data_IF_414869388880
#
_entry.id   IF_414869388880
#
_cell.length_a   1.000
_cell.length_b   1.000
_cell.length_c   1.000
_cell.angle_alpha   90.00
_cell.angle_beta   90.00
_cell.angle_gamma   90.00
#
_symmetry.space_group_name_H-M   'P 1'
#
loop_
_entity.id
_entity.type
_entity.pdbx_description
1 polymer ?
#
# COMPACT_ATOMS: atom_id res chain seq x y z
N UNK A 1 -7.62 -54.36 -17.55
CA UNK A 1 -9.33 -55.33 -17.33
C UNK A 1 -9.93 -54.55 -18.11
N UNK A 2 -10.06 -55.05 -19.73
CA UNK A 2 -10.73 -54.92 -21.11
C UNK A 2 -12.21 -55.21 -20.76
N UNK A 3 -12.98 -54.00 -21.07
CA UNK A 3 -14.30 -54.04 -21.79
C UNK A 3 -15.00 -52.73 -22.12
N UNK A 4 -15.26 -52.18 -23.46
CA UNK A 4 -15.53 -52.64 -24.85
C UNK A 4 -16.38 -51.36 -25.49
N UNK A 5 -16.10 -51.49 -26.53
CA UNK A 5 -16.73 -50.61 -27.91
C UNK A 5 -18.50 -51.30 -27.78
N UNK A 6 -19.28 -50.24 -28.07
CA UNK A 6 -20.60 -50.76 -29.32
C UNK A 6 -20.97 -49.58 -29.83
N UNK A 7 -20.90 -49.94 -31.35
CA UNK A 7 -21.28 -49.24 -32.69
C UNK A 7 -22.62 -49.56 -32.42
N UNK A 8 -23.61 -48.59 -33.10
CA UNK A 8 -24.39 -49.17 -33.74
C UNK A 8 -25.00 -47.54 -35.06
N UNK A 9 -24.85 -48.21 -36.19
CA UNK A 9 -24.85 -47.24 -37.38
C UNK A 9 -26.88 -47.72 -37.71
N UNK A 10 -26.77 -46.58 -38.48
CA UNK A 10 -27.58 -46.06 -39.55
C UNK A 10 -29.29 -46.55 -39.98
N UNK A 11 -29.72 -46.01 -40.57
CA UNK A 11 -29.28 -45.79 -41.95
C UNK A 11 -30.35 -44.21 -42.39
N UNK A 12 -29.94 -43.79 -43.72
CA UNK A 12 -31.45 -43.22 -44.64
C UNK A 12 -31.08 -41.63 -44.72
N UNK A 13 -30.36 -41.22 -45.57
CA UNK A 13 -30.16 -41.30 -47.36
C UNK A 13 -31.37 -40.23 -48.01
N UNK A 14 -30.92 -38.76 -48.75
CA UNK A 14 -31.35 -37.82 -49.46
C UNK A 14 -30.03 -37.14 -49.48
N UNK A 15 -29.56 -37.75 -51.21
CA UNK A 15 -29.05 -36.57 -52.39
C UNK A 15 -30.09 -35.68 -52.99
N UNK A 16 -29.76 -34.42 -52.63
CA UNK A 16 -30.44 -33.25 -53.56
C UNK A 16 -29.50 -33.00 -54.30
N UNK A 17 -29.15 -32.95 -55.81
CA UNK A 17 -28.52 -32.31 -56.52
C UNK A 17 -28.25 -30.98 -56.51
N UNK A 18 -27.08 -30.48 -57.38
CA UNK A 18 -27.11 -29.13 -57.57
C UNK A 18 -27.21 -28.21 -58.92
N UNK A 19 -27.87 -27.74 -58.86
CA UNK A 19 -28.40 -26.91 -60.47
C UNK A 19 -29.05 -26.10 -59.97
N UNK A 20 -28.82 -25.12 -61.14
CA UNK A 20 -29.25 -23.40 -61.01
C UNK A 20 -29.20 -22.18 -60.06
N UNK A 21 -28.07 -21.37 -60.48
CA UNK A 21 -28.63 -20.03 -60.21
C UNK A 21 -28.85 -18.99 -60.89
N UNK A 22 -29.84 -18.49 -60.64
CA UNK A 22 -30.50 -17.13 -61.53
C UNK A 22 -29.30 -15.98 -60.98
N UNK A 23 -28.74 -15.35 -61.86
CA UNK A 23 -28.27 -13.65 -60.78
C UNK A 23 -29.46 -12.86 -61.09
N UNK A 24 -29.81 -12.14 -60.26
CA UNK A 24 -30.18 -10.73 -60.53
C UNK A 24 -29.41 -9.57 -60.62
N UNK A 25 -29.15 -8.74 -61.60
CA UNK A 25 -28.48 -7.80 -61.78
C UNK A 25 -29.55 -6.64 -61.70
N UNK A 26 -29.21 -6.05 -60.84
CA UNK A 26 -30.14 -4.32 -60.29
C UNK A 26 -29.12 -4.03 -59.17
N UNK A 27 -28.54 -2.56 -58.90
CA UNK A 27 -27.59 -2.11 -58.39
C UNK A 27 -28.68 -1.14 -57.74
N UNK A 28 -29.15 -1.67 -56.08
CA UNK A 28 -29.99 -0.42 -55.58
C UNK A 28 -28.91 -0.29 -54.27
N UNK A 29 -27.70 0.72 -54.07
CA UNK A 29 -27.22 0.89 -52.96
C UNK A 29 -28.44 1.21 -52.18
N UNK A 30 -28.83 0.50 -50.62
CA UNK A 30 -29.04 0.83 -49.31
C UNK A 30 -28.36 1.85 -49.21
N UNK A 31 -29.74 2.50 -48.23
CA UNK A 31 -28.98 4.11 -47.82
C UNK A 31 -28.11 3.29 -46.35
N UNK A 32 -27.01 3.57 -45.84
CA UNK A 32 -26.29 3.37 -45.05
C UNK A 32 -27.74 3.42 -43.77
N UNK A 33 -27.01 2.25 -42.87
CA UNK A 33 -28.23 2.20 -42.22
C UNK A 33 -27.66 2.97 -40.71
N UNK A 34 -28.97 3.80 -40.20
CA UNK A 34 -28.43 4.36 -38.92
C UNK A 34 -27.34 4.32 -37.82
N UNK A 35 -27.05 2.96 -38.16
CA UNK A 35 -25.87 2.37 -37.42
C UNK A 35 -24.86 2.96 -37.61
N UNK A 36 -24.46 2.90 -38.72
CA UNK A 36 -22.84 3.42 -39.00
C UNK A 36 -23.01 4.86 -39.01
N UNK A 37 -23.62 5.53 -38.99
CA UNK A 37 -23.92 7.10 -38.70
C UNK A 37 -23.24 7.26 -37.19
N UNK A 38 -24.09 6.36 -36.13
CA UNK A 38 -23.95 6.33 -34.58
C UNK A 38 -22.41 6.55 -34.25
N UNK A 39 -21.40 5.60 -34.72
CA UNK A 39 -20.47 5.37 -34.37
C UNK A 39 -19.42 5.98 -34.77
N UNK A 40 -19.56 7.23 -35.17
CA UNK A 40 -18.57 8.27 -35.90
C UNK A 40 -18.25 9.47 -34.70
N UNK A 41 -19.13 9.37 -34.19
CA UNK A 41 -19.34 10.49 -32.93
C UNK A 41 -19.09 10.81 -32.10
N UNK A 42 -18.94 9.14 -31.40
CA UNK A 42 -18.99 8.52 -30.13
C UNK A 42 -17.43 8.32 -29.81
N UNK A 43 -16.68 8.21 -30.71
CA UNK A 43 -14.98 7.68 -30.45
C UNK A 43 -14.04 9.02 -30.39
N UNK A 44 -14.42 10.56 -30.48
CA UNK A 44 -13.56 11.53 -29.96
C UNK A 44 -14.10 11.91 -28.53
N UNK A 45 -15.45 10.95 -28.13
CA UNK A 45 -15.89 11.44 -26.83
C UNK A 45 -15.57 10.17 -26.14
N UNK A 46 -15.04 9.10 -26.46
CA UNK A 46 -14.56 8.12 -25.51
C UNK A 46 -13.90 8.52 -24.61
N UNK A 47 -12.43 9.25 -24.93
CA UNK A 47 -11.67 8.88 -23.54
C UNK A 47 -11.83 9.98 -22.59
N UNK A 48 -12.81 10.80 -22.55
CA UNK A 48 -13.16 12.18 -22.03
C UNK A 48 -14.71 11.62 -21.20
N UNK A 49 -15.44 10.44 -21.66
CA UNK A 49 -16.04 9.64 -20.73
C UNK A 49 -15.64 8.72 -20.34
N UNK A 50 -14.25 8.18 -20.65
CA UNK A 50 -13.54 7.16 -19.56
C UNK A 50 -13.13 7.93 -18.29
N UNK A 51 -11.80 9.03 -18.74
CA UNK A 51 -11.68 10.15 -17.75
C UNK A 51 -12.97 10.58 -16.64
N UNK A 52 -14.11 10.88 -16.98
CA UNK A 52 -15.30 11.25 -15.91
C UNK A 52 -15.42 10.16 -15.10
N UNK A 53 -15.56 8.54 -15.90
CA UNK A 53 -16.02 7.67 -14.72
C UNK A 53 -14.44 7.20 -14.33
N UNK A 54 -13.74 7.28 -14.43
CA UNK A 54 -12.32 6.79 -13.79
C UNK A 54 -12.12 8.32 -12.28
N UNK A 55 -13.02 9.31 -12.84
CA UNK A 55 -12.63 10.44 -11.56
C UNK A 55 -13.98 10.28 -10.66
N UNK A 56 -15.31 10.24 -11.29
CA UNK A 56 -16.20 9.62 -10.59
C UNK A 56 -16.11 8.53 -9.40
N UNK A 57 -15.39 7.25 -9.81
CA UNK A 57 -14.88 6.14 -9.11
C UNK A 57 -14.25 6.19 -8.43
N UNK A 58 -12.91 7.48 -8.16
CA UNK A 58 -12.00 7.55 -7.46
C UNK A 58 -12.98 8.57 -6.20
N UNK A 59 -14.06 9.57 -6.83
CA UNK A 59 -14.34 10.38 -6.01
C UNK A 59 -15.21 9.38 -4.43
N UNK A 60 -16.24 8.40 -5.39
CA UNK A 60 -16.95 6.99 -5.10
C UNK A 60 -15.56 6.57 -3.76
N UNK A 61 -14.82 6.03 -4.21
CA UNK A 61 -13.84 5.09 -3.43
C UNK A 61 -13.45 6.25 -1.76
N UNK A 62 -13.23 7.95 -2.62
CA UNK A 62 -12.83 8.51 -1.41
C UNK A 62 -13.67 8.93 -0.43
N UNK A 63 -15.10 8.96 -0.78
CA UNK A 63 -16.23 9.25 -0.02
C UNK A 63 -16.46 7.65 0.85
N UNK A 64 -16.52 6.51 0.14
CA UNK A 64 -16.71 4.87 1.20
C UNK A 64 -15.59 5.14 2.28
N UNK A 65 -14.08 5.55 1.77
CA UNK A 65 -13.31 5.61 2.90
C UNK A 65 -13.38 6.84 4.11
N UNK A 66 -13.68 7.74 3.68
CA UNK A 66 -14.64 8.88 4.59
C UNK A 66 -15.35 8.70 5.59
N UNK A 67 -16.57 7.26 4.95
CA UNK A 67 -17.64 6.78 5.48
C UNK A 67 -16.68 6.09 6.58
N UNK A 68 -15.90 5.08 6.30
CA UNK A 68 -15.25 3.98 7.14
C UNK A 68 -14.48 4.84 8.19
N UNK A 69 -14.03 5.94 7.87
CA UNK A 69 -13.41 7.03 8.80
C UNK A 69 -14.38 7.64 9.62
N UNK A 70 -14.95 8.23 9.48
CA UNK A 70 -16.13 8.43 10.23
C UNK A 70 -16.50 7.27 11.33
N UNK A 71 -17.10 6.49 10.86
CA UNK A 71 -17.31 5.27 11.82
C UNK A 71 -16.37 4.42 12.91
N UNK A 72 -15.30 4.71 12.53
CA UNK A 72 -13.77 4.33 13.54
C UNK A 72 -13.97 5.50 14.27
N UNK A 73 -13.87 6.88 13.77
CA UNK A 73 -13.83 7.87 15.29
C UNK A 73 -15.11 7.63 16.06
N UNK A 74 -16.33 7.59 15.72
CA UNK A 74 -17.36 6.91 16.41
C UNK A 74 -17.52 6.18 17.17
N UNK A 75 -16.84 4.70 16.86
CA UNK A 75 -16.34 3.71 17.48
C UNK A 75 -15.66 3.73 18.77
N UNK A 76 -14.31 4.58 18.79
CA UNK A 76 -13.32 5.00 19.27
C UNK A 76 -13.80 4.72 20.69
N UNK A 77 -14.95 5.99 21.81
CA UNK A 77 -15.27 5.59 22.41
C UNK A 77 -15.70 3.99 23.17
N UNK A 78 -16.41 3.29 22.48
CA UNK A 78 -16.41 2.07 23.02
C UNK A 78 -15.01 1.15 23.42
N UNK A 79 -14.38 2.02 24.33
CA UNK A 79 -12.95 0.81 24.81
C UNK A 79 -13.09 -0.58 25.05
N UNK A 80 -14.95 -0.24 25.46
CA UNK A 80 -14.64 -2.26 26.30
C UNK A 80 -14.47 -3.45 25.08
N UNK A 81 -14.45 -2.99 23.99
CA UNK A 81 -15.13 -4.29 22.86
C UNK A 81 -13.12 -4.09 22.47
N UNK A 82 -13.29 -2.76 22.24
CA UNK A 82 -11.26 -2.90 21.29
C UNK A 82 -9.99 -3.06 22.21
N UNK A 83 -10.37 -2.71 23.30
CA UNK A 83 -9.28 -2.52 24.46
C UNK A 83 -8.67 -3.88 24.50
N UNK A 84 -8.90 -4.89 24.56
CA UNK A 84 -8.69 -6.21 25.18
C UNK A 84 -7.57 -6.29 23.58
N UNK A 85 -8.31 -6.47 22.49
CA UNK A 85 -7.81 -6.78 21.30
C UNK A 85 -6.42 -5.18 20.67
N UNK A 86 -6.24 -4.52 20.86
CA UNK A 86 -5.52 -3.31 20.61
C UNK A 86 -3.86 -4.46 21.20
N UNK A 87 -3.36 -4.65 22.43
CA UNK A 87 -2.21 -5.10 22.72
C UNK A 87 -2.32 -6.69 21.60
N UNK A 88 -2.93 -7.47 21.04
CA UNK A 88 -2.61 -7.99 19.95
C UNK A 88 -2.45 -7.66 18.77
N UNK A 89 -3.07 -6.23 18.58
CA UNK A 89 -2.75 -5.60 17.10
C UNK A 89 -1.65 -4.75 17.26
N UNK A 90 -0.87 -4.60 18.46
CA UNK A 90 0.18 -4.03 18.76
C UNK A 90 1.19 -4.67 18.47
N UNK A 91 1.61 -6.08 18.82
CA UNK A 91 2.00 -6.87 18.59
C UNK A 91 2.31 -7.39 17.79
N UNK A 92 1.37 -7.37 16.65
CA UNK A 92 0.80 -7.84 15.16
C UNK A 92 2.06 -6.76 14.04
N UNK A 93 1.97 -5.52 14.47
CA UNK A 93 1.74 -4.54 13.68
C UNK A 93 3.03 -3.81 14.26
N UNK A 94 3.17 -4.32 15.31
CA UNK A 94 4.53 -3.35 15.89
C UNK A 94 5.65 -4.93 15.72
N UNK A 95 6.17 -5.35 16.73
CA UNK A 95 7.01 -6.42 17.21
C UNK A 95 7.23 -6.78 15.71
N UNK A 96 6.31 -7.85 15.13
CA UNK A 96 6.88 -8.70 14.34
C UNK A 96 7.32 -7.78 12.89
N UNK A 97 7.15 -5.80 13.11
CA UNK A 97 7.58 -5.90 11.64
C UNK A 97 9.15 -5.25 12.18
N UNK A 98 9.72 -5.06 13.51
CA UNK A 98 10.95 -4.46 13.87
C UNK A 98 11.95 -5.27 13.27
N UNK A 99 12.29 -6.83 13.00
CA UNK A 99 13.04 -7.60 12.08
C UNK A 99 13.69 -6.82 10.86
N UNK A 100 12.24 -6.74 9.82
CA UNK A 100 12.52 -6.13 8.57
C UNK A 100 12.98 -4.57 8.79
N UNK A 101 12.44 -3.76 9.67
CA UNK A 101 12.97 -2.60 9.79
C UNK A 101 13.93 -2.18 9.68
N UNK A 102 14.61 -3.61 11.34
CA UNK A 102 15.78 -3.38 11.46
C UNK A 102 16.84 -3.34 10.26
N UNK A 103 16.54 -4.20 9.87
CA UNK A 103 17.14 -4.91 8.65
C UNK A 103 17.52 -4.24 7.71
N UNK A 104 16.31 -3.20 7.40
CA UNK A 104 16.69 -1.97 5.65
C UNK A 104 17.20 -0.54 6.86
N UNK A 105 16.56 -0.32 7.94
CA UNK A 105 17.67 0.36 8.16
C UNK A 105 19.26 0.15 8.23
N UNK A 106 19.59 -1.08 9.17
CA UNK A 106 20.82 -1.26 8.77
C UNK A 106 21.69 -0.72 7.88
N UNK A 107 21.46 -1.50 6.55
CA UNK A 107 22.09 -1.36 5.20
C UNK A 107 21.89 -0.09 4.78
N UNK A 108 20.50 0.87 4.98
CA UNK A 108 20.49 2.49 4.68
C UNK A 108 21.63 3.27 5.11
N UNK A 109 21.79 2.50 6.41
CA UNK A 109 22.71 3.73 7.53
C UNK A 109 24.41 3.26 7.05
N UNK A 110 24.77 2.19 6.64
CA UNK A 110 26.39 1.60 6.08
C UNK A 110 25.76 1.83 5.05
N UNK A 111 25.05 2.06 4.19
CA UNK A 111 24.91 3.15 2.57
C UNK A 111 25.37 4.51 2.58
N UNK A 112 24.88 5.03 3.18
CA UNK A 112 24.50 6.56 3.73
C UNK A 112 26.24 7.19 4.11
N UNK A 113 26.68 6.04 5.19
CA UNK A 113 27.98 6.20 5.92
C UNK A 113 29.36 6.15 4.39
N UNK A 114 29.28 5.47 3.43
CA UNK A 114 30.17 4.91 2.42
C UNK A 114 29.54 6.18 1.38
N UNK A 115 28.38 6.66 1.17
CA UNK A 115 28.36 7.46 -0.05
C UNK A 115 28.64 9.21 0.38
N UNK A 116 28.60 9.46 1.90
CA UNK A 116 29.00 10.43 2.57
C UNK A 116 30.56 10.49 2.51
N UNK A 117 31.21 9.69 2.80
CA UNK A 117 32.58 9.64 2.32
C UNK A 117 33.02 9.68 0.98
N UNK A 118 32.70 8.95 0.28
CA UNK A 118 32.81 9.31 -1.57
C UNK A 118 32.85 10.49 -1.67
N UNK A 119 31.28 11.20 -1.23
CA UNK A 119 31.39 12.86 -1.39
C UNK A 119 31.94 13.39 -1.05
N UNK A 120 32.65 13.88 0.04
CA UNK A 120 33.68 14.38 1.11
C UNK A 120 34.80 14.39 0.50
N UNK A 121 34.99 14.27 -0.48
CA UNK A 121 36.95 14.24 -0.53
C UNK A 121 37.90 15.49 -0.45
N UNK A 122 38.35 15.29 0.76
CA UNK A 122 39.53 16.41 0.73
C UNK A 122 38.87 17.91 1.03
N UNK A 123 38.11 18.31 0.64
CA UNK A 123 37.41 19.95 1.00
C UNK A 123 36.86 20.02 2.11
N UNK A 124 35.90 19.01 2.48
CA UNK A 124 34.81 18.77 3.60
C UNK A 124 35.26 17.88 4.86
N UNK A 125 35.46 18.56 6.07
CA UNK A 125 35.96 17.61 6.99
C UNK A 125 35.32 16.54 7.35
N UNK A 126 35.70 15.78 7.73
CA UNK A 126 35.23 13.87 7.75
C UNK A 126 33.69 13.81 8.74
N UNK A 127 34.25 15.05 9.82
CA UNK A 127 32.88 15.20 10.87
C UNK A 127 31.58 15.27 10.38
N UNK A 128 31.14 16.05 9.28
CA UNK A 128 30.17 16.09 8.16
C UNK A 128 29.36 14.74 7.68
N UNK A 129 30.52 13.87 7.77
CA UNK A 129 29.52 12.42 7.20
C UNK A 129 28.35 12.19 8.77
N UNK A 130 28.94 12.22 9.56
CA UNK A 130 27.85 12.03 11.12
C UNK A 130 26.91 12.89 10.78
N UNK A 131 26.58 14.05 10.53
CA UNK A 131 25.64 15.14 10.26
C UNK A 131 25.03 14.43 9.33
N UNK A 132 25.29 14.21 8.06
CA UNK A 132 24.56 13.69 7.16
C UNK A 132 23.79 12.21 7.64
N UNK A 133 24.44 11.49 7.86
CA UNK A 133 24.26 10.13 8.33
C UNK A 133 22.86 10.32 9.72
N UNK A 134 23.42 11.15 10.69
CA UNK A 134 22.06 11.36 11.79
C UNK A 134 20.80 12.00 11.36
N UNK A 135 21.48 13.09 10.43
CA UNK A 135 19.98 14.13 10.05
C UNK A 135 19.13 13.26 9.19
N UNK A 136 19.93 12.56 7.67
CA UNK A 136 19.01 12.32 6.47
C UNK A 136 18.59 10.61 6.81
N UNK A 137 18.90 10.27 8.08
CA UNK A 137 18.35 9.19 8.85
C UNK A 137 17.19 9.16 9.66
N UNK A 138 16.97 10.76 10.89
CA UNK A 138 16.27 11.04 11.26
C UNK A 138 14.82 11.83 10.57
N UNK A 139 15.17 12.30 9.19
CA UNK A 139 14.36 13.42 8.94
C UNK A 139 13.63 12.51 8.07
N UNK A 140 14.34 12.11 7.11
CA UNK A 140 13.87 10.99 5.97
C UNK A 140 14.07 9.96 5.74
N UNK A 141 15.18 9.56 5.73
CA UNK A 141 15.33 7.75 5.35
C UNK A 141 14.66 6.81 6.27
N UNK A 142 15.12 7.16 7.39
CA UNK A 142 14.52 5.97 9.06
C UNK A 142 12.89 6.14 8.47
N UNK A 143 11.88 7.37 8.50
CA UNK A 143 10.10 7.45 8.69
C UNK A 143 9.93 6.77 7.05
N UNK A 144 10.82 7.20 6.31
CA UNK A 144 10.43 7.01 4.93
C UNK A 144 10.07 5.47 4.50
N UNK A 145 11.72 4.83 4.28
CA UNK A 145 11.85 3.76 4.41
C UNK A 145 11.22 2.51 4.81
N UNK A 146 11.25 2.49 6.03
CA UNK A 146 10.23 2.04 7.58
C UNK A 146 9.00 2.08 7.26
N UNK A 147 8.37 3.33 6.95
CA UNK A 147 7.00 3.13 6.27
C UNK A 147 6.36 2.49 5.40
N UNK A 148 7.19 2.79 4.13
CA UNK A 148 7.15 1.80 2.90
C UNK A 148 7.19 0.33 2.71
N UNK A 149 8.36 -0.11 3.55
CA UNK A 149 8.47 -1.37 4.30
C UNK A 149 7.27 -2.35 4.84
N UNK A 150 6.33 -1.00 6.04
CA UNK A 150 5.22 -1.77 6.54
C UNK A 150 4.01 -1.46 5.80
N UNK A 151 4.60 -0.79 4.78
CA UNK A 151 3.28 -0.65 3.93
C UNK A 151 2.50 -2.04 3.89
N UNK A 152 4.17 -2.48 2.70
CA UNK A 152 3.79 -3.69 2.27
C UNK A 152 3.81 -4.98 3.06
N UNK A 153 4.22 -5.21 4.13
CA UNK A 153 3.78 -6.37 5.50
C UNK A 153 2.74 -5.84 5.93
N UNK A 154 2.15 -5.05 6.66
CA UNK A 154 0.88 -4.21 7.54
C UNK A 154 -0.21 -4.06 6.79
N UNK A 155 0.03 -3.11 6.03
CA UNK A 155 -0.69 -3.13 5.05
C UNK A 155 -1.72 -4.18 4.29
N UNK A 156 -0.78 -5.08 3.52
CA UNK A 156 -0.63 -6.10 2.81
C UNK A 156 -1.58 -6.75 3.74
N UNK A 157 -1.41 -7.31 5.39
CA UNK A 157 -1.67 -8.16 6.39
C UNK A 157 -3.40 -7.88 6.66
N UNK A 158 -3.17 -6.64 6.78
CA UNK A 158 -4.42 -5.97 7.13
C UNK A 158 -5.55 -6.09 5.73
N UNK A 159 -4.98 -6.17 4.90
CA UNK A 159 -6.18 -5.95 3.77
C UNK A 159 -6.82 -7.65 3.58
N UNK A 160 -5.50 -8.38 3.73
CA UNK A 160 -5.48 -9.91 3.04
C UNK A 160 -6.18 -10.85 4.43
N UNK A 161 -6.28 -10.35 5.44
CA UNK A 161 -6.90 -10.89 6.73
C UNK A 161 -8.67 -10.34 6.76
N UNK A 162 -8.35 -8.85 6.42
CA UNK A 162 -10.25 -8.49 6.69
C UNK A 162 -10.68 -8.75 5.50
N UNK A 163 -10.29 -9.01 4.25
CA UNK A 163 -10.69 -9.48 2.55
C UNK A 163 -10.99 -10.82 2.89
N UNK A 164 -9.95 -11.69 3.64
CA UNK A 164 -10.63 -12.89 3.75
C UNK A 164 -11.84 -13.16 4.33
N UNK A 165 -11.98 -12.45 5.46
CA UNK A 165 -13.36 -12.16 6.99
C UNK A 165 -14.68 -11.70 5.83
N UNK A 166 -14.23 -10.85 5.03
CA UNK A 166 -15.57 -10.39 4.24
C UNK A 166 -16.00 -11.07 2.99
N UNK A 167 -14.79 -11.99 2.38
CA UNK A 167 -15.27 -13.12 1.22
C UNK A 167 -16.17 -14.28 2.08
N UNK A 168 -15.61 -14.83 3.03
CA UNK A 168 -16.34 -15.71 4.08
C UNK A 168 -17.22 -15.51 5.09
N UNK A 169 -18.15 -13.78 4.70
CA UNK A 169 -18.89 -13.67 5.28
C UNK A 169 -19.01 -13.26 7.04
N UNK A 170 -17.58 -13.82 7.23
CA UNK A 170 -17.22 -13.67 8.75
C UNK A 170 -17.88 -11.95 9.43
N UNK A 171 -17.44 -11.17 8.24
CA UNK A 171 -17.81 -9.85 8.95
C UNK A 171 -19.38 -9.50 9.05
N UNK A 172 -20.15 -10.16 8.51
CA UNK A 172 -21.48 -10.43 7.94
C UNK A 172 -22.06 -11.12 9.40
N UNK A 173 -21.42 -12.10 9.72
CA UNK A 173 -21.79 -13.18 11.00
C UNK A 173 -21.85 -12.28 12.03
N UNK A 174 -20.44 -11.44 12.16
CA UNK A 174 -20.45 -10.49 13.71
C UNK A 174 -21.41 -9.32 13.29
N UNK A 175 -22.56 -8.85 12.16
CA UNK A 175 -22.93 -8.19 12.31
C UNK A 175 -24.35 -8.65 12.90
N UNK A 176 -24.66 -9.77 12.47
CA UNK A 176 -25.78 -10.59 12.63
C UNK A 176 -25.92 -11.41 14.16
N UNK A 177 -25.04 -10.85 15.06
CA UNK A 177 -24.44 -11.23 16.44
C UNK A 177 -24.80 -9.90 17.12
N UNK A 178 -25.02 -8.58 16.61
CA UNK A 178 -25.08 -7.11 17.19
C UNK A 178 -23.71 -6.90 17.29
N UNK A 179 -22.66 -7.07 16.92
CA UNK A 179 -21.23 -6.97 17.21
C UNK A 179 -21.00 -5.79 16.35
N UNK A 180 -20.90 -4.56 16.66
CA UNK A 180 -20.24 -3.48 15.59
C UNK A 180 -18.61 -4.04 15.18
N UNK A 181 -18.61 -4.01 13.49
CA UNK A 181 -17.50 -4.89 12.83
C UNK A 181 -16.33 -3.53 12.86
N UNK A 182 -16.35 -2.51 12.63
CA UNK A 182 -15.30 -1.36 12.77
C UNK A 182 -15.22 -1.22 13.97
N UNK A 183 -16.05 -1.29 15.03
CA UNK A 183 -15.29 -1.33 16.27
C UNK A 183 -14.47 -2.43 16.67
N UNK A 184 -14.80 -3.31 16.20
CA UNK A 184 -13.80 -4.92 16.71
C UNK A 184 -12.71 -5.14 15.69
N UNK A 185 -12.70 -4.60 14.68
CA UNK A 185 -11.59 -5.13 13.95
C UNK A 185 -10.92 -3.53 13.40
N UNK A 186 -11.54 -2.61 13.14
CA UNK A 186 -10.81 -1.45 12.28
C UNK A 186 -10.34 -0.56 13.41
N UNK A 187 -11.18 -0.79 14.56
CA UNK A 187 -10.59 0.65 15.27
C UNK A 187 -8.75 -0.02 16.38
N UNK A 188 -8.71 -0.87 16.81
CA UNK A 188 -8.08 -1.54 17.36
C UNK A 188 -6.93 -1.43 16.03
N UNK A 189 -6.52 -2.11 15.09
CA UNK A 189 -5.63 -1.72 13.96
C UNK A 189 -5.09 -0.52 13.75
N UNK A 190 -6.18 0.38 13.72
CA UNK A 190 -6.19 1.36 13.29
C UNK A 190 -5.38 2.22 14.47
N UNK A 191 -5.69 2.34 15.67
CA UNK A 191 -4.59 2.63 16.76
C UNK A 191 -3.31 2.19 17.18
N UNK A 192 -3.26 0.88 17.29
CA UNK A 192 -1.94 -0.09 16.94
C UNK A 192 -1.11 0.34 15.90
N UNK A 193 -1.51 0.56 14.38
CA UNK A 193 -0.48 1.45 13.70
C UNK A 193 -0.15 2.85 13.98
N UNK A 194 -1.12 3.80 14.74
CA UNK A 194 -0.38 5.13 15.26
C UNK A 194 0.36 4.90 16.07
N UNK A 195 0.29 4.01 17.12
CA UNK A 195 1.11 4.28 18.36
C UNK A 195 2.12 2.98 17.82
N UNK A 196 2.69 1.98 17.19
CA UNK A 196 3.33 1.10 16.52
C UNK A 196 4.68 1.72 15.80
N UNK A 197 3.90 2.48 14.84
CA UNK A 197 4.69 2.76 13.92
C UNK A 197 5.89 4.10 14.53
N UNK A 198 5.49 5.49 15.22
CA UNK A 198 6.92 5.64 15.68
C UNK A 198 7.66 5.01 16.19
N UNK A 199 7.43 3.96 17.16
CA UNK A 199 8.50 2.73 17.85
C UNK A 199 9.28 2.48 17.04
N UNK A 200 8.52 1.55 16.10
CA UNK A 200 9.18 0.91 15.21
C UNK A 200 10.26 1.90 14.00
N UNK A 201 10.02 3.01 13.64
CA UNK A 201 11.07 4.01 13.07
C UNK A 201 11.62 4.36 13.71
N UNK A 202 11.36 5.10 15.29
CA UNK A 202 12.54 5.17 15.89
C UNK A 202 13.53 4.18 16.70
N UNK A 203 13.25 2.90 16.90
CA UNK A 203 13.69 2.03 16.66
C UNK A 203 15.25 1.96 15.63
N UNK A 204 14.93 1.95 14.46
CA UNK A 204 15.31 1.22 13.08
C UNK A 204 15.98 2.77 12.73
N UNK A 205 15.23 4.04 12.95
CA UNK A 205 16.49 5.07 13.11
C UNK A 205 17.99 4.81 14.15
N UNK A 206 17.32 4.62 15.12
CA UNK A 206 18.17 4.74 15.67
C UNK A 206 19.70 3.43 15.46
N UNK A 207 19.31 2.26 14.93
CA UNK A 207 19.99 1.04 14.32
C UNK A 207 20.66 1.66 13.36
N UNK A 208 20.28 2.19 12.66
CA UNK A 208 20.57 2.39 11.13
C UNK A 208 21.82 3.77 11.48
N UNK A 209 21.56 4.71 12.09
CA UNK A 209 23.14 5.69 12.80
C UNK A 209 23.32 4.57 13.55
N UNK A 210 23.71 3.85 14.19
CA UNK A 210 24.61 3.26 15.07
C UNK A 210 25.52 2.14 13.80
N UNK A 211 24.46 1.59 12.98
CA UNK A 211 24.97 0.80 11.70
C UNK A 211 26.47 2.03 10.84
N UNK A 212 25.60 3.30 10.44
CA UNK A 212 26.66 4.03 9.96
C UNK A 212 27.94 4.66 10.64
N UNK A 213 27.51 4.53 12.05
CA UNK A 213 28.94 5.07 12.89
C UNK A 213 29.55 3.74 12.92
N UNK A 214 29.32 2.85 12.94
CA UNK A 214 30.10 1.62 13.00
C UNK A 214 31.34 1.22 11.57
N UNK A 215 30.16 1.34 10.60
CA UNK A 215 30.81 1.99 9.49
C UNK A 215 31.63 2.71 9.13
N UNK A 216 31.50 3.95 9.64
CA UNK A 216 32.73 5.42 9.53
C UNK A 216 33.80 4.88 10.54
N UNK A 217 33.87 4.69 11.40
CA UNK A 217 35.42 3.76 12.17
C UNK A 217 35.74 2.31 11.20
N UNK A 218 35.10 1.67 10.59
CA UNK A 218 36.10 0.41 10.22
C UNK A 218 36.50 1.14 8.35
N UNK A 219 35.71 1.75 7.93
CA UNK A 219 35.93 2.05 6.79
C UNK A 219 36.61 3.11 5.98
N UNK A 220 36.57 4.73 7.61
CA UNK A 220 36.96 5.38 6.59
C UNK A 220 37.47 6.68 7.61
N UNK A 221 38.52 5.53 8.83
CA UNK A 221 39.88 5.77 9.55
C UNK A 221 39.17 7.16 10.56
N UNK A 222 37.90 7.10 10.81
CA UNK A 222 37.20 8.47 11.02
C UNK A 222 37.21 7.93 12.63
N UNK A 223 37.16 8.56 14.13
CA UNK A 223 37.55 8.50 15.41
C UNK A 223 35.85 8.37 15.65
N UNK A 224 35.41 7.92 17.03
CA UNK A 224 34.25 8.05 17.39
C UNK A 224 33.88 9.44 17.85
N UNK A 225 34.73 10.04 18.04
CA UNK A 225 34.46 11.69 18.87
C UNK A 225 33.82 12.31 17.28
N UNK A 226 34.73 11.97 16.31
CA UNK A 226 34.77 13.05 15.03
C UNK A 226 33.53 12.76 14.30
N UNK A 227 32.43 11.40 14.45
CA UNK A 227 31.08 11.30 14.11
C UNK A 227 30.62 11.52 15.29
N UNK A 228 30.59 11.68 16.40
CA UNK A 228 29.33 12.27 17.65
C UNK A 228 29.34 14.02 17.48
N UNK A 229 30.90 14.78 17.02
CA UNK A 229 30.78 15.95 16.73
C UNK A 229 30.12 16.38 15.63
N UNK A 230 29.88 14.90 14.56
CA UNK A 230 29.09 15.69 13.31
C UNK A 230 27.87 15.48 13.56
N UNK A 231 27.16 14.40 14.21
CA UNK A 231 25.59 13.77 14.86
C UNK A 231 25.14 14.85 15.47
N UNK A 232 26.07 15.83 16.63
CA UNK A 232 25.37 16.88 17.42
C UNK A 232 25.53 18.15 16.95
N UNK A 233 26.25 18.78 15.74
CA UNK A 233 26.58 19.61 15.24
C UNK A 233 25.46 20.51 14.81
N UNK A 234 24.02 19.51 14.33
CA UNK A 234 23.35 19.99 13.40
C UNK A 234 21.85 19.58 14.01
N UNK A 235 21.97 18.40 14.92
CA UNK A 235 21.08 18.00 15.52
C UNK A 235 20.16 18.41 16.77
N UNK A 236 18.85 18.56 15.87
CA UNK A 236 17.73 19.88 16.65
C UNK A 236 17.00 18.91 17.52
N UNK A 237 16.24 18.86 18.40
CA UNK A 237 15.16 18.20 19.46
C UNK A 237 13.82 18.17 18.30
N UNK A 238 13.46 19.01 17.92
CA UNK A 238 12.59 19.30 16.52
C UNK A 238 12.46 18.10 15.36
N UNK A 239 14.01 17.95 15.28
CA UNK A 239 14.40 16.76 14.41
C UNK A 239 13.73 15.33 14.46
N UNK A 240 13.70 14.84 15.74
CA UNK A 240 12.78 13.87 16.44
C UNK A 240 11.32 14.37 16.36
N UNK A 241 10.53 15.47 16.80
CA UNK A 241 9.74 15.37 16.93
C UNK A 241 8.62 15.11 15.30
N UNK A 242 9.47 15.65 14.24
CA UNK A 242 8.98 15.72 13.24
C UNK A 242 9.12 14.14 12.94
N UNK A 243 10.20 13.65 13.01
CA UNK A 243 9.98 11.86 12.55
C UNK A 243 8.89 11.23 13.23
N UNK A 244 8.19 11.60 14.85
CA UNK A 244 7.51 11.14 15.09
C UNK A 244 6.26 11.29 14.30
N UNK A 245 5.54 12.71 14.16
CA UNK A 245 4.42 13.37 13.33
C UNK A 245 4.74 12.62 12.05
N UNK A 246 5.49 12.40 11.28
CA UNK A 246 5.63 11.63 9.79
C UNK A 246 5.45 10.22 10.41
N UNK A 247 5.76 9.27 10.95
CA UNK A 247 5.76 8.45 11.63
C UNK A 247 3.88 7.66 11.94
N UNK A 248 3.51 9.08 12.85
CA UNK A 248 2.44 8.40 13.20
C UNK A 248 1.48 8.91 11.99
N UNK A 249 1.70 9.77 11.24
CA UNK A 249 0.61 10.00 9.96
C UNK A 249 0.87 8.70 8.93
N UNK A 250 1.98 8.15 8.84
CA UNK A 250 2.43 6.70 8.45
C UNK A 250 1.77 5.61 8.25
N UNK A 251 1.33 5.66 10.07
CA UNK A 251 0.99 4.54 10.72
C UNK A 251 -0.46 4.43 10.80
N UNK A 252 -1.05 6.26 10.51
CA UNK A 252 -2.75 5.83 10.51
C UNK A 252 -2.80 5.85 9.06
N UNK A 253 -2.50 6.37 7.90
CA UNK A 253 -2.26 6.15 6.72
C UNK A 253 -2.55 4.52 5.89
N UNK A 254 -0.83 3.65 6.19
CA UNK A 254 -1.08 2.28 6.13
C UNK A 254 -2.33 1.09 6.65
N UNK A 255 -2.48 1.80 7.90
CA UNK A 255 -3.67 0.22 8.62
C UNK A 255 -5.16 1.14 8.12
N UNK A 256 -5.38 2.44 7.74
CA UNK A 256 -6.78 2.91 7.49
C UNK A 256 -7.03 2.45 6.04
N UNK A 257 -6.32 2.47 5.13
CA UNK A 257 -6.43 1.98 4.01
C UNK A 257 -6.04 0.25 3.84
N UNK A 258 -5.54 -0.44 4.70
CA UNK A 258 -5.47 -1.73 4.59
C UNK A 258 -6.93 -1.73 5.31
N UNK A 259 -7.43 -1.28 5.89
CA UNK A 259 -8.88 -1.62 6.57
C UNK A 259 -10.22 -1.51 5.42
N UNK A 260 -9.52 -0.19 4.75
CA UNK A 260 -10.58 0.19 3.72
C UNK A 260 -10.70 -1.39 2.72
N UNK A 261 -9.73 -1.08 2.27
CA UNK A 261 -9.02 -2.57 0.97
C UNK A 261 -9.81 -3.79 1.62
N UNK A 262 -9.63 -4.37 2.55
CA UNK A 262 -9.72 -5.39 3.54
C UNK A 262 -11.76 -5.86 3.81
N UNK A 263 -12.11 -4.50 3.72
CA UNK A 263 -13.55 -4.25 4.09
C UNK A 263 -14.51 -4.23 2.46
N UNK A 264 -14.07 -3.45 1.64
CA UNK A 264 -14.75 -3.69 0.55
C UNK A 264 -13.67 -4.64 -0.47
N UNK A 265 -13.34 -5.67 0.01
CA UNK A 265 -12.83 -7.04 -0.49
C UNK A 265 -14.36 -7.48 -1.44
N UNK A 266 -14.05 -7.75 -2.60
CA UNK A 266 -15.42 -8.27 -3.56
C UNK A 266 -14.37 -9.51 -4.31
N UNK A 267 -15.27 -10.57 -4.31
CA UNK A 267 -14.95 -11.80 -6.08
C UNK A 267 -13.70 -12.91 -5.49
N UNK A 268 -13.96 -13.17 -3.96
CA UNK A 268 -13.26 -14.47 -3.42
C UNK A 268 -12.19 -14.00 -3.12
N UNK A 269 -11.22 -15.47 -3.20
CA UNK A 269 -9.89 -15.55 -3.05
C UNK A 269 -8.93 -14.49 -4.42
N UNK A 270 -9.35 -14.17 -5.39
CA UNK A 270 -8.65 -13.48 -6.51
C UNK A 270 -8.92 -12.03 -5.80
N UNK A 271 -10.24 -11.80 -5.32
CA UNK A 271 -10.49 -10.19 -4.81
C UNK A 271 -9.46 -10.06 -3.69
N UNK A 272 -9.37 -10.74 -2.80
CA UNK A 272 -8.26 -10.62 -1.57
C UNK A 272 -7.20 -10.50 -2.26
N UNK A 273 -6.41 -11.01 -2.74
CA UNK A 273 -4.69 -10.61 -3.57
C UNK A 273 -4.98 -9.16 -4.06
N UNK A 274 -5.95 -8.84 -5.21
CA UNK A 274 -6.29 -7.68 -5.91
C UNK A 274 -6.02 -6.59 -4.47
N UNK A 275 -7.29 -6.55 -3.28
CA UNK A 275 -7.06 -5.67 -2.53
C UNK A 275 -5.91 -5.48 -1.52
N UNK A 276 -5.31 -6.94 -1.43
CA UNK A 276 -4.00 -6.75 -0.90
C UNK A 276 -2.86 -5.74 -1.81
N UNK A 277 -2.88 -6.50 -3.12
CA UNK A 277 -1.82 -5.65 -3.87
C UNK A 277 -2.38 -3.50 -3.75
N UNK A 278 -3.52 -3.51 -4.08
CA UNK A 278 -3.83 -2.40 -4.18
C UNK A 278 -3.92 -1.32 -2.85
N UNK A 279 -3.64 -2.12 -1.69
CA UNK A 279 -3.67 -1.96 -0.60
C UNK A 279 -2.47 -1.37 0.01
N UNK A 280 -1.78 -1.77 -0.34
CA UNK A 280 0.25 -1.64 -0.56
C UNK A 280 0.47 -0.43 -1.51
N UNK A 281 0.08 -0.29 -2.72
CA UNK A 281 0.27 0.52 -3.71
C UNK A 281 0.18 1.86 -3.36
N UNK A 282 -1.37 1.79 -3.05
CA UNK A 282 -2.15 2.88 -2.62
C UNK A 282 -1.36 3.62 -1.02
N UNK A 283 -1.06 2.59 -0.26
CA UNK A 283 -1.08 3.25 1.06
C UNK A 283 1.02 3.85 0.46
N UNK A 284 1.45 2.73 -0.27
CA UNK A 284 2.84 3.53 -0.38
C UNK A 284 2.97 5.29 -1.44
N UNK A 285 1.87 5.26 -2.31
CA UNK A 285 1.48 6.34 -3.07
C UNK A 285 1.27 7.50 -2.08
N UNK A 286 0.20 7.30 -1.35
CA UNK A 286 0.19 8.77 -0.37
C UNK A 286 0.94 8.81 1.18
N UNK A 287 1.65 7.44 1.58
CA UNK A 287 3.15 7.81 2.44
C UNK A 287 4.22 8.59 1.63
N UNK A 288 4.31 8.77 0.45
CA UNK A 288 5.27 9.45 -0.63
C UNK A 288 4.79 11.58 -0.70
N UNK A 289 3.39 10.95 -0.92
CA UNK A 289 2.74 12.75 -0.79
C UNK A 289 2.87 13.08 0.68
N UNK A 290 2.36 12.64 1.56
CA UNK A 290 2.27 12.97 3.07
C UNK A 290 3.91 13.18 3.48
N UNK A 291 4.88 12.23 2.93
CA UNK A 291 6.25 12.93 3.23
C UNK A 291 6.17 14.01 2.79
N UNK A 292 6.16 14.34 1.85
CA UNK A 292 6.63 15.86 0.55
C UNK A 292 6.21 16.75 1.38
N UNK A 293 4.27 16.68 1.79
CA UNK A 293 3.69 17.57 2.31
C UNK A 293 4.25 18.02 3.92
N UNK A 294 4.90 17.18 4.47
CA UNK A 294 5.78 17.23 5.81
C UNK A 294 6.82 18.07 5.40
N UNK A 295 7.44 17.43 4.83
CA UNK A 295 8.85 17.99 4.58
C UNK A 295 8.28 19.81 3.93
N UNK A 296 7.45 19.54 3.25
CA UNK A 296 7.20 21.44 2.88
C UNK A 296 6.72 22.52 4.21
N UNK A 297 5.78 21.99 4.94
CA UNK A 297 5.12 22.35 5.72
C UNK A 297 6.08 22.69 7.31
N UNK A 298 6.74 22.02 7.94
CA UNK A 298 7.69 21.66 8.78
C UNK A 298 8.96 21.90 8.65
N UNK A 299 9.55 21.48 8.07
CA UNK A 299 11.39 22.30 7.70
C UNK A 299 11.08 23.35 6.99
#
# INVERSE_FOLDING_TARGET
MVVRRSSRQGPGGNIVDPGTNPHPQGGDALPPSPILMRMKGDSLLAPFGMLGRSALDTAAQIGRWGGLASDTIRAIPRVGIWGRLLLGQMARIGVDSVPIALFIATFTGVVMALQASYTFTGAVPLYFVGTLVGKTMVLELGPVLTGLALSGRVGANIAAELGTMRVTEQIDALETLAYDPVAYLVVPRILAGILMFPIVVILATSVGVAAGWLTSLQLLDMSTAEFMKGLRLFFEPWDVQFAIIKSLSFGLTVTSIGCFFGFTTEGGAEGVGISTTRAVVVSSMVILVLDAFWAATLL
#
